data_IF_546257955497
#
_entry.id   IF_546257955497
#
_cell.length_a   1.000
_cell.length_b   1.000
_cell.length_c   1.000
_cell.angle_alpha   90.00
_cell.angle_beta   90.00
_cell.angle_gamma   90.00
#
_symmetry.space_group_name_H-M   'P 1'
#
loop_
_entity.id
_entity.type
_entity.pdbx_description
1 polymer ?
#
# COMPACT_ATOMS: atom_id res chain seq x y z
N UNK A 1 2.20 6.14 14.50
CA UNK A 1 1.22 7.40 13.92
C UNK A 1 -0.47 6.73 14.21
N UNK A 2 -1.20 7.45 14.84
CA UNK A 2 -2.65 6.80 15.11
C UNK A 2 -3.86 6.75 13.67
N UNK A 3 -4.48 6.15 13.53
CA UNK A 3 -5.68 6.34 12.37
C UNK A 3 -5.81 7.96 12.15
N UNK A 4 -5.94 8.64 13.61
CA UNK A 4 -6.40 10.10 13.33
C UNK A 4 -5.17 11.10 12.65
N UNK A 5 -4.22 10.38 13.10
CA UNK A 5 -2.85 11.45 12.51
C UNK A 5 -2.54 11.14 11.26
N UNK A 6 -2.61 10.13 10.79
CA UNK A 6 -3.06 9.69 9.04
C UNK A 6 -3.66 10.86 8.53
N UNK A 7 -5.30 10.84 8.82
CA UNK A 7 -5.94 11.34 8.15
C UNK A 7 -5.89 12.69 8.25
N UNK A 8 -4.92 13.50 9.84
CA UNK A 8 -4.93 14.86 9.84
C UNK A 8 -3.86 15.21 8.86
N UNK A 9 -2.82 14.20 8.42
CA UNK A 9 -1.78 14.69 7.71
C UNK A 9 -2.12 14.65 5.86
N UNK A 10 -3.64 13.65 5.82
CA UNK A 10 -3.43 13.86 4.61
C UNK A 10 -4.50 15.24 4.63
N UNK A 11 -5.50 15.79 5.70
CA UNK A 11 -6.01 16.70 4.94
C UNK A 11 -5.22 18.01 5.04
N UNK A 12 -4.05 18.10 5.69
CA UNK A 12 -3.29 19.30 6.12
C UNK A 12 -2.62 19.10 5.05
N UNK A 13 -1.64 17.69 3.74
CA UNK A 13 -0.44 17.68 3.23
C UNK A 13 -1.58 17.84 2.06
N UNK A 14 -2.67 16.93 1.33
CA UNK A 14 -3.20 16.14 0.73
C UNK A 14 -3.01 17.15 -1.31
N UNK A 15 -2.46 18.25 -0.99
CA UNK A 15 -2.07 18.77 -2.49
C UNK A 15 -0.37 18.79 -2.51
N UNK A 16 0.12 18.60 -1.87
CA UNK A 16 1.76 18.61 -1.41
C UNK A 16 2.36 17.48 -1.22
N UNK A 17 1.78 16.88 -0.53
CA UNK A 17 2.26 15.30 -0.16
C UNK A 17 3.29 14.68 -1.47
N UNK A 18 4.39 14.57 -1.39
CA UNK A 18 4.65 13.37 -2.81
C UNK A 18 5.38 12.34 -2.16
N UNK A 19 5.93 12.35 -0.72
CA UNK A 19 6.35 11.06 -0.05
C UNK A 19 5.88 10.76 0.80
N UNK A 20 5.85 9.55 0.85
CA UNK A 20 5.08 8.99 2.54
C UNK A 20 5.65 7.75 2.73
N UNK A 21 6.02 7.56 3.77
CA UNK A 21 5.94 6.16 4.87
C UNK A 21 6.44 6.24 6.17
N UNK A 22 5.50 5.18 6.68
CA UNK A 22 5.93 5.42 8.26
C UNK A 22 7.12 4.52 8.62
N UNK A 23 7.98 5.47 9.52
CA UNK A 23 8.62 4.60 10.53
C UNK A 23 8.14 3.84 11.41
N UNK A 24 8.98 2.72 11.96
CA UNK A 24 7.90 1.99 12.59
C UNK A 24 7.79 2.35 14.27
N UNK A 25 7.05 2.23 14.72
CA UNK A 25 6.61 2.13 16.10
C UNK A 25 7.63 0.93 16.96
N UNK A 26 8.13 1.51 17.97
CA UNK A 26 9.19 0.41 18.65
C UNK A 26 8.67 -0.73 19.00
N UNK A 27 9.30 -1.93 19.02
CA UNK A 27 8.90 -3.48 19.00
C UNK A 27 8.63 -3.78 20.34
N UNK A 28 7.17 -3.52 20.65
CA UNK A 28 6.63 -4.41 21.77
C UNK A 28 5.21 -4.78 21.16
N UNK A 29 5.28 -5.94 20.42
CA UNK A 29 4.02 -6.81 21.30
C UNK A 29 3.65 -7.84 20.20
N UNK A 30 3.94 -9.20 19.88
CA UNK A 30 3.76 -10.29 19.04
C UNK A 30 2.44 -11.10 19.56
N UNK A 31 1.26 -9.80 20.20
CA UNK A 31 0.41 -9.68 20.10
C UNK A 31 -0.84 -9.34 19.20
N UNK A 32 -1.17 -9.74 18.06
CA UNK A 32 -2.23 -9.54 17.08
C UNK A 32 -1.84 -11.62 16.19
N UNK A 33 -1.67 -12.31 16.92
CA UNK A 33 -2.62 -13.66 16.26
C UNK A 33 -3.81 -13.67 16.67
N UNK A 34 -4.89 -12.80 16.16
CA UNK A 34 -6.29 -13.17 16.56
C UNK A 34 -7.15 -13.37 15.25
N UNK A 35 -7.69 -14.87 16.13
CA UNK A 35 -8.44 -15.57 14.29
C UNK A 35 -9.90 -15.17 14.65
N UNK A 36 -10.30 -14.08 14.11
CA UNK A 36 -11.36 -13.16 14.23
C UNK A 36 -11.02 -11.90 12.96
N UNK A 37 -12.16 -11.91 12.67
CA UNK A 37 -12.85 -11.00 11.09
C UNK A 37 -12.14 -9.72 11.19
N UNK A 38 -11.00 -9.29 10.23
CA UNK A 38 -10.46 -8.11 10.48
C UNK A 38 -11.30 -7.09 10.40
N UNK A 39 -11.14 -6.42 12.06
CA UNK A 39 -12.18 -5.32 11.93
C UNK A 39 -11.64 -4.17 12.07
N UNK A 40 -9.94 -4.05 11.81
CA UNK A 40 -9.17 -3.06 11.80
C UNK A 40 -8.20 -2.52 10.52
N UNK A 41 -8.36 -2.66 9.59
CA UNK A 41 -7.88 -2.73 8.58
C UNK A 41 -6.94 -1.41 8.35
N UNK A 42 -5.67 -1.39 9.16
CA UNK A 42 -4.82 0.21 9.30
C UNK A 42 -4.92 0.29 7.57
N UNK A 43 -4.23 -0.64 6.86
CA UNK A 43 -3.89 -0.53 4.97
C UNK A 43 -5.11 0.38 4.26
N UNK A 44 -6.49 0.46 4.85
CA UNK A 44 -7.32 1.34 4.30
C UNK A 44 -6.72 2.49 4.60
N UNK A 45 -6.22 3.19 5.46
CA UNK A 45 -5.88 4.59 5.54
C UNK A 45 -4.63 4.64 4.58
N UNK A 46 -3.52 3.51 4.31
CA UNK A 46 -2.75 3.85 3.01
C UNK A 46 -3.38 3.86 1.85
N UNK A 47 -4.49 3.39 1.37
CA UNK A 47 -5.56 3.31 0.59
C UNK A 47 -5.91 5.06 0.53
N UNK A 48 -6.81 5.45 1.45
CA UNK A 48 -7.18 6.81 1.49
C UNK A 48 -6.13 7.47 1.45
N UNK A 49 -4.88 7.66 2.05
CA UNK A 49 -3.58 8.48 1.27
C UNK A 49 -3.36 8.65 -0.16
N UNK A 50 -3.34 7.39 -0.74
CA UNK A 50 -3.01 6.89 -2.08
C UNK A 50 -3.71 7.29 -3.05
N UNK A 51 -5.50 7.74 -2.78
CA UNK A 51 -6.39 8.57 -3.32
C UNK A 51 -6.51 9.73 -2.94
N UNK A 52 -6.07 10.35 -1.67
CA UNK A 52 -6.63 11.88 -1.30
C UNK A 52 -4.84 12.60 -2.16
N UNK A 53 -3.73 12.04 -1.90
CA UNK A 53 -2.82 12.93 -2.10
C UNK A 53 -2.42 12.88 -3.57
N UNK A 54 -2.86 13.57 -5.09
CA UNK A 54 -2.72 13.30 -6.00
C UNK A 54 -0.80 13.87 -6.50
N UNK A 55 -0.14 14.25 -5.58
CA UNK A 55 1.10 14.89 -5.59
C UNK A 55 1.95 13.41 -5.57
N UNK A 56 1.65 12.44 -4.62
CA UNK A 56 2.07 11.13 -4.13
C UNK A 56 3.40 10.36 -5.12
N UNK A 57 4.30 10.54 -4.79
CA UNK A 57 5.23 9.83 -5.97
C UNK A 57 5.84 8.53 -5.51
N UNK A 58 6.41 8.30 -4.12
CA UNK A 58 6.66 7.63 -3.21
C UNK A 58 6.29 6.85 -1.84
N UNK A 59 5.75 6.11 -2.20
CA UNK A 59 5.20 5.16 -0.53
C UNK A 59 5.78 3.78 -0.13
N UNK A 60 6.34 3.87 1.05
CA UNK A 60 6.87 2.98 1.73
C UNK A 60 5.75 2.44 2.71
N UNK A 61 5.34 0.89 2.58
CA UNK A 61 4.48 0.36 3.49
C UNK A 61 5.02 -0.57 4.42
N UNK A 62 5.05 0.07 5.94
CA UNK A 62 6.13 -1.32 6.77
C UNK A 62 5.16 -1.75 7.63
N UNK A 63 3.86 -2.22 7.25
CA UNK A 63 2.69 -2.70 8.23
C UNK A 63 2.83 -3.64 7.41
N UNK A 64 1.10 -4.85 7.92
CA UNK A 64 0.99 -5.80 7.00
C UNK A 64 0.02 -5.32 6.04
N UNK A 65 -0.21 -5.55 4.98
CA UNK A 65 -1.26 -5.31 3.76
C UNK A 65 -1.32 -5.97 3.17
N UNK A 66 -2.77 -6.74 2.38
CA UNK A 66 -3.18 -7.16 1.15
C UNK A 66 -2.87 -7.07 0.11
N UNK A 67 -2.37 -8.04 -0.99
CA UNK A 67 -2.01 -7.86 -2.20
C UNK A 67 -3.76 -7.38 -3.07
N UNK A 68 -4.60 -7.24 -2.83
CA UNK A 68 -5.84 -6.37 -3.32
C UNK A 68 -5.33 -5.06 -2.63
N UNK A 69 -4.83 -4.67 -1.61
CA UNK A 69 -4.80 -3.05 -1.05
C UNK A 69 -3.71 -2.47 -1.56
N UNK A 70 -2.58 -3.40 -2.20
CA UNK A 70 -1.86 -3.06 -2.86
C UNK A 70 -2.00 -2.77 -4.63
N UNK A 71 -2.90 -3.82 -5.15
CA UNK A 71 -3.61 -3.20 -6.45
C UNK A 71 -4.33 -1.89 -6.38
N UNK A 72 -4.65 -1.85 -5.04
CA UNK A 72 -5.61 -0.90 -5.31
C UNK A 72 -4.86 0.71 -4.54
N UNK A 73 -4.11 0.58 -4.00
CA UNK A 73 -3.10 1.59 -4.38
C UNK A 73 -2.18 1.91 -5.67
N UNK A 74 -1.60 1.08 -6.02
CA UNK A 74 -1.13 1.23 -7.35
C UNK A 74 -2.24 1.93 -8.48
N UNK A 75 -3.65 1.55 -8.24
CA UNK A 75 -4.69 1.96 -9.40
C UNK A 75 -4.91 3.32 -9.19
N UNK A 76 -4.94 3.54 -7.99
CA UNK A 76 -5.30 4.48 -7.27
C UNK A 76 -4.23 6.05 -7.04
N UNK A 77 -3.12 5.89 -7.05
CA UNK A 77 -2.31 6.43 -6.88
C UNK A 77 -1.35 7.21 -8.16
N UNK A 78 -2.54 8.39 -8.88
CA UNK A 78 -2.21 8.02 -10.48
C UNK A 78 -0.45 8.94 -10.74
N UNK A 79 0.36 9.80 -9.69
CA UNK A 79 1.64 10.12 -9.68
C UNK A 79 2.45 8.94 -9.00
N UNK A 80 2.29 7.73 -8.59
CA UNK A 80 2.55 6.94 -7.73
C UNK A 80 3.84 6.43 -8.82
N UNK A 81 5.45 6.55 -8.42
CA UNK A 81 6.44 5.63 -9.20
C UNK A 81 7.01 4.85 -8.05
N UNK A 82 6.94 4.76 -6.82
CA UNK A 82 7.67 4.19 -6.32
C UNK A 82 7.16 3.49 -5.20
N UNK A 83 6.84 2.08 -4.81
CA UNK A 83 5.96 1.51 -3.94
C UNK A 83 6.61 0.74 -3.49
N UNK A 84 7.28 0.59 -1.94
CA UNK A 84 8.00 -0.30 -1.59
C UNK A 84 7.28 -1.04 -0.42
N UNK A 85 6.77 -2.44 -0.50
CA UNK A 85 6.67 -3.28 0.59
C UNK A 85 7.65 -4.50 0.58
N UNK A 86 7.42 -4.48 1.68
CA UNK A 86 8.24 -5.91 2.63
C UNK A 86 7.41 -7.31 2.11
N UNK A 87 7.85 -8.02 1.26
CA UNK A 87 7.46 -9.07 0.69
C UNK A 87 6.75 -10.18 2.17
N UNK A 88 7.35 -9.83 2.97
CA UNK A 88 6.98 -10.56 4.58
C UNK A 88 5.64 -10.37 5.55
N UNK A 89 5.61 -9.20 4.75
CA UNK A 89 4.18 -8.21 5.56
C UNK A 89 2.76 -8.66 4.96
N UNK A 90 3.33 -9.18 3.70
CA UNK A 90 1.82 -9.20 2.66
C UNK A 90 0.91 -10.31 2.73
N UNK A 91 0.00 -10.60 2.64
CA UNK A 91 -0.98 -11.19 2.89
C UNK A 91 -1.73 -11.28 1.61
N UNK A 92 -2.57 -12.81 0.99
CA UNK A 92 -2.91 -13.13 -0.41
C UNK A 92 -4.38 -12.56 0.14
N UNK A 93 -5.06 -12.43 -1.11
CA UNK A 93 -6.66 -12.37 -1.40
C UNK A 93 -7.01 -11.11 -1.54
N UNK A 94 -8.06 -11.30 -1.71
CA UNK A 94 -8.77 -9.84 -2.18
C UNK A 94 -9.62 -9.39 -0.35
N UNK A 95 -10.01 -8.99 0.42
CA UNK A 95 -10.62 -8.82 1.70
C UNK A 95 -11.70 -7.97 1.82
N UNK A 96 -11.27 -7.09 0.51
CA UNK A 96 -12.26 -6.23 -0.16
C UNK A 96 -13.52 -5.97 -0.34
N UNK A 97 -14.66 -5.55 0.35
CA UNK A 97 -15.83 -5.82 -0.21
C UNK A 97 -15.93 -4.83 -1.33
N UNK A 98 -16.98 -5.23 -2.74
CA UNK A 98 -17.04 -4.32 -3.47
C UNK A 98 -17.53 -3.16 -3.25
N UNK A 99 -17.03 -2.06 -3.55
CA UNK A 99 -17.45 -0.93 -3.45
C UNK A 99 -18.62 -0.71 -4.75
N UNK A 100 -19.70 0.25 -4.31
CA UNK A 100 -20.76 0.20 -5.14
C UNK A 100 -20.40 0.94 -6.68
N UNK A 101 -19.17 1.83 -6.73
CA UNK A 101 -18.57 2.13 -7.71
C UNK A 101 -17.36 1.51 -8.50
N UNK A 102 -17.40 -0.02 -8.57
CA UNK A 102 -16.31 -0.56 -8.83
C UNK A 102 -17.15 -1.60 -10.12
N UNK A 103 -16.67 -1.42 -10.95
CA UNK A 103 -17.37 -2.62 -12.29
C UNK A 103 -17.14 -3.87 -11.80
N UNK A 104 -17.92 -4.76 -12.00
CA UNK A 104 -17.97 -6.19 -12.15
C UNK A 104 -17.02 -6.67 -12.55
N UNK A 105 -16.43 -6.00 -14.06
CA UNK A 105 -14.45 -6.40 -14.57
C UNK A 105 -13.65 -6.05 -13.72
N UNK A 106 -13.79 -4.64 -13.06
CA UNK A 106 -12.61 -4.31 -12.28
C UNK A 106 -12.68 -5.18 -10.66
N UNK A 107 -13.74 -5.68 -9.89
CA UNK A 107 -13.75 -6.04 -9.09
C UNK A 107 -13.03 -8.05 -9.33
N UNK A 108 -13.64 -8.22 -10.33
CA UNK A 108 -13.45 -9.55 -10.52
C UNK A 108 -11.97 -9.45 -11.24
N UNK A 109 -11.45 -9.06 -11.67
CA UNK A 109 -9.99 -8.44 -11.80
C UNK A 109 -9.09 -8.26 -10.80
N UNK A 110 -9.54 -7.69 -9.73
CA UNK A 110 -9.01 -7.43 -8.57
C UNK A 110 -9.31 -8.73 -7.31
N UNK A 111 -9.98 -9.34 -7.18
CA UNK A 111 -10.05 -11.09 -7.04
C UNK A 111 -9.24 -11.94 -7.49
N UNK A 112 -9.40 -11.95 -8.93
CA UNK A 112 -8.29 -12.90 -9.29
C UNK A 112 -7.07 -12.66 -9.43
N UNK A 113 -6.24 -11.20 -9.21
CA UNK A 113 -4.85 -10.95 -9.84
C UNK A 113 -4.41 -10.71 -7.87
N UNK A 114 -4.89 -10.88 -7.18
CA UNK A 114 -4.84 -10.71 -5.98
C UNK A 114 -4.87 -11.63 -4.98
N UNK A 115 -5.11 -13.08 -6.16
CA UNK A 115 -4.64 -14.51 -5.22
C UNK A 115 -3.46 -15.26 -5.25
N UNK A 116 -2.48 -14.53 -6.13
CA UNK A 116 -1.00 -14.68 -6.00
C UNK A 116 -0.20 -13.58 -6.41
N UNK A 117 1.29 -13.20 -5.66
CA UNK A 117 2.09 -12.54 -5.60
C UNK A 117 2.83 -12.08 -6.85
N UNK A 118 3.02 -13.55 -7.87
CA UNK A 118 3.08 -13.44 -9.36
C UNK A 118 2.23 -12.59 -10.06
N UNK A 119 1.06 -12.97 -9.72
CA UNK A 119 0.29 -11.85 -10.34
C UNK A 119 -0.02 -10.37 -10.09
N UNK A 120 0.14 -10.06 -8.48
CA UNK A 120 0.04 -9.18 -8.09
C UNK A 120 1.51 -8.01 -8.47
N UNK A 121 2.62 -8.60 -8.53
CA UNK A 121 3.65 -8.18 -9.46
C UNK A 121 3.79 -7.79 -10.57
N UNK A 122 3.43 -8.27 -11.40
CA UNK A 122 2.90 -8.60 -13.05
C UNK A 122 2.27 -7.39 -12.85
N UNK A 123 1.17 -7.07 -12.52
CA UNK A 123 0.25 -5.91 -12.76
C UNK A 123 1.02 -4.47 -12.20
N UNK A 124 0.88 -4.86 -10.90
CA UNK A 124 1.85 -3.52 -9.70
C UNK A 124 2.89 -2.85 -11.22
N UNK A 125 3.69 -4.09 -11.26
CA UNK A 125 4.85 -3.20 -12.39
C UNK A 125 4.51 -3.07 -13.64
N UNK A 126 3.21 -3.43 -14.09
CA UNK A 126 2.68 -2.78 -15.08
C UNK A 126 1.88 -1.43 -15.42
N UNK A 127 1.42 -0.89 -13.75
CA UNK A 127 0.76 0.34 -13.40
C UNK A 127 1.72 0.92 -13.31
N UNK A 128 2.44 0.76 -13.13
CA UNK A 128 3.32 1.94 -12.37
C UNK A 128 4.47 2.22 -13.31
N UNK A 129 4.75 1.49 -14.32
CA UNK A 129 5.60 1.68 -15.61
C UNK A 129 6.43 1.01 -14.89
N UNK A 130 6.82 0.09 -14.24
CA UNK A 130 8.16 0.11 -13.60
C UNK A 130 9.17 -1.51 -13.67
N UNK A 131 9.17 -1.93 -14.47
CA UNK A 131 9.14 -2.81 -15.65
C UNK A 131 9.92 -4.25 -13.92
N UNK A 132 10.59 -3.60 -12.82
CA UNK A 132 11.40 -4.41 -12.44
C UNK A 132 10.90 -4.24 -11.35
N UNK A 133 9.70 -4.00 -10.53
CA UNK A 133 9.28 -4.00 -9.63
C UNK A 133 8.64 -5.22 -9.06
N UNK A 134 9.01 -5.31 -7.66
CA UNK A 134 8.45 -6.70 -6.88
C UNK A 134 8.70 -6.16 -5.73
N UNK A 135 7.89 -7.33 -5.17
CA UNK A 135 8.06 -6.90 -3.16
C UNK A 135 9.81 -7.52 -2.98
N UNK A 136 10.18 -6.59 -1.53
CA UNK A 136 11.11 -6.48 -1.19
C UNK A 136 11.60 -7.90 -0.36
N UNK A 137 12.55 -8.02 -0.25
CA UNK A 137 13.23 -8.94 0.86
C UNK A 137 13.01 -7.93 2.18
N UNK A 138 12.97 -8.84 3.21
CA UNK A 138 13.33 -8.16 4.60
C UNK A 138 14.95 -6.84 4.21
N UNK A 139 16.17 -7.86 3.87
CA UNK A 139 17.28 -7.38 3.63
C UNK A 139 17.14 -5.51 2.54
N UNK A 140 16.62 -6.24 1.57
CA UNK A 140 16.07 -5.18 0.29
C UNK A 140 15.67 -3.98 1.02
N UNK A 141 14.20 -4.30 1.77
CA UNK A 141 13.72 -2.97 2.56
C UNK A 141 14.41 -2.54 3.63
N UNK A 142 15.22 -2.68 4.01
CA UNK A 142 15.40 -1.83 5.62
C UNK A 142 16.56 -1.63 4.40
N UNK A 143 17.41 -1.60 3.51
CA UNK A 143 17.95 -0.83 2.28
C UNK A 143 17.86 0.29 1.84
N UNK A 144 16.02 0.06 1.76
CA UNK A 144 15.40 1.17 0.82
C UNK A 144 15.30 2.29 1.82
N UNK A 145 15.41 3.67 0.97
CA UNK A 145 15.44 4.96 1.66
C UNK A 145 14.50 5.53 0.69
N UNK A 146 13.42 6.62 1.45
CA UNK A 146 12.63 7.40 1.00
C UNK A 146 13.60 8.65 0.66
N UNK A 147 14.44 9.26 1.22
CA UNK A 147 15.53 9.85 1.23
C UNK A 147 15.53 10.75 0.17
N UNK A 148 15.73 9.57 -0.64
CA UNK A 148 16.36 10.08 -2.19
C UNK A 148 14.97 10.22 -3.05
N UNK A 149 13.76 10.24 -2.60
CA UNK A 149 12.58 10.67 -3.26
C UNK A 149 12.17 12.44 -3.16
N UNK A 150 12.61 12.56 -1.56
CA UNK A 150 12.30 14.02 -1.20
C UNK A 150 12.91 15.17 -2.29
N UNK A 151 12.19 15.56 -2.80
CA UNK A 151 12.76 16.63 -3.62
C UNK A 151 14.00 17.95 -3.09
N UNK A 152 15.09 17.92 -2.74
CA UNK A 152 16.00 19.14 -2.80
C UNK A 152 15.84 20.37 -3.65
#
# INVERSE_FOLDING_TARGET
ITSDQLVAAVDAYKYTLTVYGHEQLPATTAEAVGDGEFQERPDSLLLLLARSCPGLNALMVRECISTATILLIATSAQNLRHLYVNRAQVRLGCDWPRSPDWTDEFYGWLQSTAESIEATEQEVSRILDHPYWHLLSEEQFQMASLTRHVAV
#
